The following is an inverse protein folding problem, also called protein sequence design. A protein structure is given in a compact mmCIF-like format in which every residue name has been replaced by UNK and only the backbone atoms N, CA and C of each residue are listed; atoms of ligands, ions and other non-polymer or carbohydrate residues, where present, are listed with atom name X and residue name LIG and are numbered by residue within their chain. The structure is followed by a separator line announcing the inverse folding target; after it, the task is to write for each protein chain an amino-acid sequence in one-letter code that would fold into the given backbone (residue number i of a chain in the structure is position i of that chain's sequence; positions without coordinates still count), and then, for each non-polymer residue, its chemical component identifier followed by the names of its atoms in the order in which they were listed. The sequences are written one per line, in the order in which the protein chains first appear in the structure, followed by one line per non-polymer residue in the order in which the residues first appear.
data_IF_292905755379
#
_entry.id   IF_292905755379
#
_cell.length_a   1.000
_cell.length_b   1.000
_cell.length_c   1.000
_cell.angle_alpha   90.00
_cell.angle_beta   90.00
_cell.angle_gamma   90.00
#
_symmetry.space_group_name_H-M   'P 1'
#
loop_
_entity.id
_entity.type
_entity.pdbx_description
1 polymer ?
#
# COMPACT_ATOMS: atom_id res chain seq x y z
N UNK A 1 -14.43 -6.09 11.99
CA UNK A 1 -14.11 -7.15 12.90
C UNK A 1 -12.85 -7.72 12.90
N UNK A 2 -12.52 -7.89 14.41
CA UNK A 2 -11.08 -8.12 14.85
C UNK A 2 -10.78 -6.97 15.80
N UNK A 3 -10.51 -7.02 17.15
CA UNK A 3 -10.11 -5.54 18.26
C UNK A 3 -8.26 -5.90 18.41
N UNK A 4 -8.03 -6.34 17.87
CA UNK A 4 -6.80 -5.97 17.79
C UNK A 4 -5.83 -4.93 17.50
N UNK A 5 -4.34 -4.95 17.32
CA UNK A 5 -3.63 -3.70 17.49
C UNK A 5 -4.50 -2.37 16.11
N UNK A 6 -4.22 -3.49 15.11
CA UNK A 6 -4.97 -2.91 14.05
C UNK A 6 -6.60 -2.18 13.78
N UNK A 7 -7.33 -3.41 14.25
CA UNK A 7 -8.73 -2.87 14.54
C UNK A 7 -8.86 -2.02 15.24
N UNK A 8 -8.38 -2.07 16.79
CA UNK A 8 -8.65 -1.04 17.49
C UNK A 8 -8.28 0.35 16.72
N UNK A 9 -6.93 0.44 16.75
CA UNK A 9 -6.87 1.85 15.75
C UNK A 9 -7.44 2.27 14.72
N UNK A 10 -8.04 1.23 13.48
CA UNK A 10 -9.38 1.44 12.49
C UNK A 10 -10.16 2.21 13.07
N UNK A 11 -10.90 1.34 13.98
CA UNK A 11 -12.33 1.99 14.81
C UNK A 11 -11.58 3.36 14.90
N UNK A 12 -10.80 3.82 15.94
CA UNK A 12 -10.59 4.92 16.68
C UNK A 12 -10.37 6.01 15.34
N UNK A 13 -9.72 5.58 14.31
CA UNK A 13 -9.51 6.36 13.63
C UNK A 13 -11.01 6.74 12.32
N UNK A 14 -11.62 5.55 12.06
CA UNK A 14 -12.75 5.87 11.66
C UNK A 14 -14.07 6.47 12.09
N UNK A 15 -14.04 6.55 13.65
CA UNK A 15 -14.73 7.38 14.22
C UNK A 15 -14.05 8.83 14.35
N UNK A 16 -13.08 8.73 14.37
CA UNK A 16 -12.23 10.44 14.70
C UNK A 16 -12.92 11.69 12.97
N UNK A 17 -13.13 10.09 12.24
CA UNK A 17 -13.61 10.80 10.95
C UNK A 17 -14.91 10.86 10.65
N UNK A 18 -15.78 10.74 12.11
CA UNK A 18 -17.18 11.07 11.68
C UNK A 18 -17.53 10.07 11.42
N UNK A 19 -17.28 8.58 11.21
CA UNK A 19 -18.25 7.36 10.66
C UNK A 19 -18.89 6.70 11.94
N UNK A 20 -20.33 6.08 12.27
CA UNK A 20 -20.41 5.17 13.34
C UNK A 20 -20.23 4.01 13.41
N UNK A 21 -19.45 3.30 14.30
CA UNK A 21 -18.48 2.30 14.02
C UNK A 21 -19.24 1.13 14.94
N UNK A 22 -18.94 -0.28 14.35
CA UNK A 22 -19.54 -1.23 14.99
C UNK A 22 -17.70 -2.17 15.52
N UNK A 23 -17.43 -2.50 16.22
CA UNK A 23 -16.52 -3.77 16.77
C UNK A 23 -16.85 -4.71 16.87
N UNK A 24 -16.65 -5.70 16.08
CA UNK A 24 -16.72 -7.58 16.76
C UNK A 24 -14.98 -7.84 17.43
N UNK A 25 -15.14 -8.64 18.31
CA UNK A 25 -14.08 -9.31 18.42
C UNK A 25 -14.50 -10.73 19.28
N UNK A 26 -14.23 -11.88 19.45
CA UNK A 26 -14.08 -12.87 19.91
C UNK A 26 -14.26 -13.21 21.59
N UNK A 27 -13.43 -12.38 21.74
CA UNK A 27 -12.75 -11.83 22.98
C UNK A 27 -13.07 -10.67 23.33
N UNK A 28 -14.27 -10.62 24.77
CA UNK A 28 -14.63 -9.30 25.54
C UNK A 28 -13.31 -8.41 25.72
N UNK A 29 -12.38 -9.37 26.18
CA UNK A 29 -11.26 -8.48 26.83
C UNK A 29 -10.33 -7.33 25.81
N UNK A 30 -10.40 -7.99 24.51
CA UNK A 30 -9.95 -7.47 23.14
C UNK A 30 -10.34 -5.68 23.03
N UNK A 31 -11.60 -5.34 23.89
CA UNK A 31 -12.13 -4.38 23.73
C UNK A 31 -11.32 -3.32 24.76
N UNK A 32 -10.59 -4.03 25.70
CA UNK A 32 -9.92 -2.81 26.39
C UNK A 32 -8.56 -2.05 25.72
N UNK A 33 -8.02 -2.24 24.42
CA UNK A 33 -7.53 -1.61 23.26
C UNK A 33 -8.26 -0.62 22.77
N UNK A 34 -9.45 -0.22 23.05
CA UNK A 34 -10.28 1.07 22.29
C UNK A 34 -9.89 2.01 23.51
N UNK A 35 -10.03 3.20 23.19
CA UNK A 35 -9.96 4.15 24.00
C UNK A 35 -11.55 4.64 24.87
N UNK A 36 -11.06 5.39 25.93
CA UNK A 36 -12.52 5.45 26.54
C UNK A 36 -13.04 6.36 25.68
N UNK A 37 -12.57 6.83 24.96
CA UNK A 37 -13.50 7.99 24.30
C UNK A 37 -14.00 7.02 22.89
N UNK A 38 -14.27 5.92 22.77
CA UNK A 38 -15.01 5.38 21.70
C UNK A 38 -16.47 5.23 22.17
N UNK A 39 -17.34 6.24 20.91
CA UNK A 39 -18.48 6.14 21.37
C UNK A 39 -18.95 4.96 20.18
N UNK A 40 -18.65 4.35 19.71
CA UNK A 40 -18.97 3.15 18.66
C UNK A 40 -19.39 2.09 19.36
N UNK A 41 -19.85 0.98 19.27
CA UNK A 41 -20.73 -0.11 19.21
C UNK A 41 -19.86 -1.33 19.92
N UNK A 42 -19.34 -2.15 20.50
CA UNK A 42 -18.36 -3.30 20.96
C UNK A 42 -19.32 -4.83 21.06
N UNK A 43 -18.92 -5.58 19.73
CA UNK A 43 -19.78 -6.74 20.25
C UNK A 43 -19.32 -7.84 19.98
N UNK A 44 -19.50 -8.86 21.09
CA UNK A 44 -18.64 -9.87 21.54
C UNK A 44 -19.15 -11.11 20.53
N UNK A 45 -18.76 -11.86 19.93
CA UNK A 45 -18.99 -12.67 18.86
C UNK A 45 -17.92 -13.07 17.56
N UNK A 46 -18.43 -14.31 17.18
CA UNK A 46 -17.65 -14.64 15.97
C UNK A 46 -17.81 -13.70 14.00
N UNK A 47 -17.02 -13.09 14.13
CA UNK A 47 -17.24 -12.26 13.33
C UNK A 47 -17.28 -12.67 11.78
N UNK A 48 -17.85 -13.89 11.73
CA UNK A 48 -18.62 -14.41 10.27
C UNK A 48 -19.86 -15.19 10.68
N UNK A 49 -20.15 -15.27 12.09
CA UNK A 49 -21.42 -15.39 12.41
C UNK A 49 -22.66 -14.45 12.17
N UNK A 50 -23.85 -14.90 11.38
CA UNK A 50 -25.18 -13.85 10.73
C UNK A 50 -25.71 -13.03 12.14
N UNK A 51 -25.98 -14.10 13.04
CA UNK A 51 -26.39 -13.09 14.14
C UNK A 51 -25.60 -12.03 14.87
N UNK A 52 -24.47 -12.33 14.77
CA UNK A 52 -23.42 -11.60 15.15
C UNK A 52 -23.08 -10.34 14.19
N UNK A 53 -23.75 -10.80 13.06
CA UNK A 53 -23.00 -9.43 12.11
C UNK A 53 -24.48 -8.01 12.06
N UNK A 54 -25.59 -9.21 12.40
CA UNK A 54 -26.82 -8.24 12.00
C UNK A 54 -26.85 -7.63 13.28
N UNK A 55 -26.41 -8.59 14.80
CA UNK A 55 -26.60 -7.69 15.48
C UNK A 55 -25.03 -6.47 15.63
N UNK A 56 -24.54 -6.43 15.05
CA UNK A 56 -23.96 -5.45 15.00
C UNK A 56 -24.17 -4.17 13.85
N UNK A 57 -25.00 -4.55 13.13
CA UNK A 57 -25.88 -3.72 12.25
C UNK A 57 -25.37 -3.82 10.32
N UNK A 58 -24.50 -5.24 10.29
CA UNK A 58 -24.42 -5.14 8.82
C UNK A 58 -24.98 -5.01 7.88
N UNK A 59 -26.66 -4.94 7.69
CA UNK A 59 -27.27 -4.49 6.88
C UNK A 59 -27.64 -3.20 6.25
N UNK A 60 -26.79 -2.25 7.01
CA UNK A 60 -26.98 -0.98 7.31
C UNK A 60 -25.36 -0.22 6.99
N UNK A 61 -24.27 -1.20 6.81
CA UNK A 61 -23.24 -0.92 6.80
C UNK A 61 -22.66 -0.77 5.03
N UNK A 62 -22.13 0.57 5.17
CA UNK A 62 -21.43 1.31 4.14
C UNK A 62 -20.08 0.26 3.77
N UNK A 63 -19.44 -0.28 4.66
CA UNK A 63 -18.31 -0.72 4.47
C UNK A 63 -17.94 -1.96 5.98
N UNK A 64 -17.26 -2.92 5.42
CA UNK A 64 -16.96 -3.93 6.28
C UNK A 64 -15.25 -4.44 6.21
N UNK A 65 -14.46 -4.11 7.42
CA UNK A 65 -13.06 -4.68 7.04
C UNK A 65 -13.17 -5.65 8.53
N UNK A 66 -12.19 -6.87 7.85
CA UNK A 66 -11.93 -7.76 8.30
C UNK A 66 -10.47 -7.90 8.39
N UNK A 67 -9.86 -7.97 10.03
CA UNK A 67 -8.51 -7.49 10.80
C UNK A 67 -8.11 -8.65 11.66
N UNK A 68 -8.66 -9.40 12.14
CA UNK A 68 -8.07 -10.29 13.15
C UNK A 68 -6.95 -10.91 12.68
N UNK A 69 -6.46 -11.83 13.04
CA UNK A 69 -4.89 -12.11 13.36
C UNK A 69 -4.89 -13.55 12.37
N UNK A 70 -6.42 -14.14 12.27
CA UNK A 70 -6.30 -15.46 11.30
C UNK A 70 -6.72 -15.05 9.70
N UNK A 71 -6.12 -15.45 8.47
CA UNK A 71 -6.33 -15.07 7.10
C UNK A 71 -8.10 -16.08 6.76
N UNK A 72 -7.75 -16.97 7.25
CA UNK A 72 -9.30 -17.95 7.15
C UNK A 72 -10.59 -17.28 7.32
N UNK A 73 -10.05 -16.70 8.60
CA UNK A 73 -11.48 -15.60 9.70
C UNK A 73 -11.98 -14.93 8.69
N UNK A 74 -10.56 -13.21 7.97
CA UNK A 74 -10.83 -12.39 8.12
C UNK A 74 -11.86 -13.00 6.65
N UNK A 75 -11.24 -13.59 5.76
CA UNK A 75 -11.38 -14.27 4.32
C UNK A 75 -13.40 -14.50 4.29
N UNK A 76 -13.29 -15.25 5.24
CA UNK A 76 -15.07 -15.72 5.43
C UNK A 76 -15.91 -14.83 5.68
N UNK A 77 -15.10 -13.68 6.72
CA UNK A 77 -16.33 -12.86 7.59
C UNK A 77 -16.06 -11.85 6.35
N UNK A 78 -15.16 -11.39 5.73
CA UNK A 78 -15.04 -10.73 4.13
C UNK A 78 -16.09 -11.49 3.53
N UNK A 79 -16.53 -12.59 2.49
CA UNK A 79 -17.05 -13.03 2.17
C UNK A 79 -18.32 -13.16 2.64
N UNK A 80 -18.87 -13.32 4.04
CA UNK A 80 -20.49 -13.58 4.08
C UNK A 80 -20.97 -11.51 4.28
N UNK A 81 -19.82 -11.12 4.49
CA UNK A 81 -20.37 -9.30 4.41
C UNK A 81 -21.18 -9.17 3.08
N UNK A 82 -19.98 -9.41 2.12
CA UNK A 82 -20.19 -8.94 0.48
C UNK A 82 -21.56 -9.50 -0.15
N UNK A 83 -21.21 -11.41 0.27
CA UNK A 83 -22.33 -12.46 -0.70
C UNK A 83 -23.81 -12.07 0.21
N UNK A 84 -24.03 -12.00 1.59
CA UNK A 84 -24.37 -12.27 2.20
C UNK A 84 -26.16 -11.18 2.45
N UNK A 85 -24.58 -10.17 2.45
CA UNK A 85 -25.49 -8.67 3.58
C UNK A 85 -24.98 -7.62 2.38
N UNK A 86 -24.68 -8.03 0.61
CA UNK A 86 -24.69 -7.40 0.03
C UNK A 86 -23.44 -5.49 0.41
N UNK A 87 -22.99 -6.05 1.23
CA UNK A 87 -22.03 -4.77 1.72
C UNK A 87 -20.93 -4.36 0.81
N UNK A 88 -20.75 -3.16 -0.01
CA UNK A 88 -20.56 -2.84 -1.20
C UNK A 88 -18.76 -2.45 -0.93
N UNK A 89 -18.27 -2.17 0.03
CA UNK A 89 -17.14 -1.97 0.50
C UNK A 89 -16.23 -2.50 1.06
N UNK A 90 -15.63 -4.27 0.83
CA UNK A 90 -15.22 -4.94 1.70
C UNK A 90 -13.90 -5.14 1.75
N UNK A 91 -12.64 -5.04 2.93
CA UNK A 91 -11.38 -5.58 2.65
C UNK A 91 -11.51 -6.30 3.74
N UNK A 92 -10.39 -6.98 3.29
CA UNK A 92 -9.52 -8.06 4.64
C UNK A 92 -8.19 -8.44 4.59
N UNK A 93 -7.63 -8.25 5.93
CA UNK A 93 -5.93 -7.87 5.96
C UNK A 93 -5.66 -10.02 5.73
N UNK A 94 -4.88 -9.83 5.21
CA UNK A 94 -3.92 -11.33 5.08
C UNK A 94 -2.67 -11.19 4.91
N UNK A 95 -2.28 -12.18 5.68
CA UNK A 95 -0.50 -12.15 6.22
C UNK A 95 0.21 -13.13 5.38
N UNK A 96 -0.44 -13.94 4.35
CA UNK A 96 0.34 -14.67 3.12
C UNK A 96 -0.20 -13.96 1.62
N UNK A 97 1.05 -13.70 1.54
CA UNK A 97 0.88 -12.59 0.14
C UNK A 97 0.23 -13.66 -0.88
N UNK A 98 0.60 -14.93 -1.32
CA UNK A 98 -0.24 -16.04 -2.25
C UNK A 98 -1.41 -15.81 -2.48
N UNK A 99 -2.22 -16.06 -0.63
CA UNK A 99 -3.38 -15.96 -0.65
C UNK A 99 -4.25 -15.08 -0.55
N UNK A 100 -3.73 -13.77 -0.72
CA UNK A 100 -3.73 -12.35 -1.34
C UNK A 100 -4.64 -12.32 -2.56
N UNK A 101 -3.36 -12.95 -3.41
CA UNK A 101 -3.43 -12.32 -4.92
C UNK A 101 -4.75 -13.18 -5.23
N UNK A 102 -4.64 -14.34 -4.72
CA UNK A 102 -5.97 -15.41 -5.33
C UNK A 102 -7.18 -14.71 -4.65
N UNK A 103 -7.10 -13.84 -4.24
CA UNK A 103 -8.32 -13.35 -2.73
C UNK A 103 -8.85 -12.54 -3.86
N UNK A 104 -8.27 -11.63 -4.45
CA UNK A 104 -8.34 -10.38 -4.77
C UNK A 104 -8.89 -10.68 -6.67
N UNK A 105 -8.10 -11.93 -7.14
CA UNK A 105 -8.35 -12.24 -8.10
C UNK A 105 -10.55 -12.67 -8.05
N UNK A 106 -10.81 -13.35 -6.63
CA UNK A 106 -12.03 -13.11 -6.42
C UNK A 106 -13.34 -12.29 -6.09
N UNK A 107 -12.65 -11.13 -6.25
CA UNK A 107 -13.19 -10.03 -5.92
C UNK A 107 -12.97 -9.22 -4.70
N UNK A 108 -12.16 -10.09 -3.54
CA UNK A 108 -12.30 -9.74 -2.20
C UNK A 108 -10.76 -8.59 -2.34
N UNK A 109 -10.88 -7.60 -1.73
CA UNK A 109 -9.56 -6.46 -1.56
C UNK A 109 -8.97 -6.69 -0.48
N UNK A 110 -7.61 -7.03 -0.75
CA UNK A 110 -6.49 -7.56 0.36
C UNK A 110 -6.30 -6.24 0.89
N UNK A 111 -5.50 -6.60 2.19
CA UNK A 111 -3.97 -5.81 2.83
C UNK A 111 -3.50 -6.73 3.31
N UNK A 112 -2.49 -6.94 2.55
CA UNK A 112 -1.22 -7.88 3.04
C UNK A 112 -0.21 -6.94 3.64
N UNK A 113 -0.16 -7.23 4.94
CA UNK A 113 0.23 -6.79 5.97
C UNK A 113 2.12 -7.21 5.89
N UNK A 114 2.24 -8.08 5.67
CA UNK A 114 3.94 -8.73 5.97
C UNK A 114 4.83 -8.57 4.80
N UNK A 115 4.76 -8.75 3.66
CA UNK A 115 5.06 -7.92 2.33
C UNK A 115 5.54 -6.72 2.69
N UNK A 116 4.58 -5.73 3.10
CA UNK A 116 4.41 -4.38 3.20
C UNK A 116 5.59 -3.80 4.60
N UNK A 117 5.61 -4.27 5.50
CA UNK A 117 6.20 -4.39 6.86
C UNK A 117 8.04 -5.03 6.58
N UNK A 118 8.31 -6.14 5.71
CA UNK A 118 9.03 -6.62 5.71
C UNK A 118 10.04 -5.71 4.68
N UNK A 119 9.39 -4.98 3.66
CA UNK A 119 10.21 -3.73 2.96
C UNK A 119 10.58 -2.88 3.56
N UNK A 120 9.47 -2.39 4.41
CA UNK A 120 9.99 -1.18 5.08
C UNK A 120 11.12 -1.79 6.05
N UNK A 121 11.33 -2.67 7.16
CA UNK A 121 12.40 -2.64 7.56
C UNK A 121 13.83 -2.83 6.98
N UNK A 122 13.59 -3.71 5.38
CA UNK A 122 14.43 -3.98 4.71
C UNK A 122 15.62 -2.39 4.35
N UNK A 123 14.27 -1.46 4.02
CA UNK A 123 15.10 -0.16 3.19
C UNK A 123 15.58 0.07 4.65
N UNK A 124 14.67 0.20 6.10
CA UNK A 124 15.30 0.91 7.22
C UNK A 124 17.68 -0.13 7.53
N UNK A 125 17.37 -0.98 7.28
CA UNK A 125 18.63 -1.59 7.36
C UNK A 125 19.58 -1.45 6.78
N UNK A 126 19.25 -0.21 5.26
CA UNK A 126 20.38 0.25 4.66
C UNK A 126 20.52 -0.80 3.71
N UNK A 127 19.20 -1.69 3.19
CA UNK A 127 19.53 -2.50 1.79
C UNK A 127 18.67 -1.34 0.73
N UNK A 128 18.96 -1.28 -0.14
CA UNK A 128 18.11 -0.28 -1.22
C UNK A 128 16.75 -1.13 -2.12
N UNK A 129 15.87 -1.32 -1.26
CA UNK A 129 14.82 -1.70 -1.67
C UNK A 129 14.03 -1.03 -2.63
N UNK A 130 14.35 -1.02 -3.91
CA UNK A 130 13.44 0.18 -4.98
C UNK A 130 12.24 0.49 -4.29
N UNK A 131 12.08 1.42 -3.72
CA UNK A 131 10.57 1.76 -3.36
C UNK A 131 9.54 2.14 -4.93
N UNK A 132 8.95 0.83 -4.97
CA UNK A 132 7.81 0.80 -6.27
C UNK A 132 6.98 0.82 -5.84
N UNK A 133 6.10 1.65 -6.61
CA UNK A 133 4.84 1.88 -6.56
C UNK A 133 4.13 1.08 -7.74
N UNK A 134 3.21 0.58 -7.52
CA UNK A 134 2.42 -0.19 -9.21
C UNK A 134 1.25 0.56 -9.13
N UNK A 135 0.68 1.03 -10.19
CA UNK A 135 -0.58 1.42 -10.62
C UNK A 135 -1.64 -0.10 -10.23
N UNK A 136 -2.82 0.00 -10.34
CA UNK A 136 -3.69 -1.03 -10.17
C UNK A 136 -3.96 -2.02 -11.38
N UNK A 137 -3.54 -1.49 -12.53
CA UNK A 137 -2.95 -2.52 -13.30
C UNK A 137 -1.87 -2.98 -13.73
N UNK A 138 -0.70 -3.03 -12.97
CA UNK A 138 0.13 -3.55 -12.69
C UNK A 138 1.17 -2.97 -13.85
N UNK A 139 0.96 -2.37 -14.80
CA UNK A 139 1.68 -2.22 -16.05
C UNK A 139 2.67 -0.91 -15.86
N UNK A 140 2.36 0.04 -15.13
CA UNK A 140 3.41 1.45 -14.82
C UNK A 140 3.61 1.07 -13.15
N UNK A 141 4.61 1.53 -13.19
CA UNK A 141 6.00 1.63 -11.52
C UNK A 141 6.61 3.15 -11.68
N UNK A 142 6.05 3.35 -10.37
CA UNK A 142 7.00 4.73 -9.76
C UNK A 142 8.44 3.78 -9.08
N UNK A 143 9.32 4.09 -9.50
CA UNK A 143 10.28 3.04 -9.05
C UNK A 143 11.57 4.38 -8.53
N UNK A 144 12.37 3.79 -7.43
CA UNK A 144 13.85 4.53 -7.48
C UNK A 144 14.59 3.82 -8.69
N UNK A 145 15.42 5.04 -9.04
CA UNK A 145 16.57 4.26 -10.26
C UNK A 145 17.62 4.83 -9.83
N UNK A 146 18.30 4.24 -9.89
CA UNK A 146 20.08 4.46 -9.39
C UNK A 146 20.83 4.59 -10.55
N UNK A 147 21.67 5.89 -10.25
CA UNK A 147 21.87 6.35 -11.42
C UNK A 147 23.55 6.88 -11.21
N UNK A 148 24.14 6.29 -12.30
CA UNK A 148 25.82 6.52 -12.37
C UNK A 148 26.31 8.12 -12.19
N UNK A 149 27.61 7.96 -11.24
CA UNK A 149 27.86 9.69 -11.01
C UNK A 149 28.32 10.52 -12.61
N UNK A 150 28.12 9.80 -13.58
CA UNK A 150 28.58 10.69 -14.69
C UNK A 150 27.18 11.53 -15.56
N UNK A 151 26.06 10.76 -14.64
CA UNK A 151 24.81 11.43 -15.14
C UNK A 151 24.79 12.97 -14.35
N UNK A 152 25.90 13.30 -13.36
CA UNK A 152 25.67 14.61 -12.87
C UNK A 152 25.57 15.80 -13.60
N UNK A 153 25.47 16.85 -13.17
CA UNK A 153 25.40 17.72 -14.44
C UNK A 153 24.28 17.50 -15.72
N UNK A 154 23.97 16.71 -16.14
CA UNK A 154 22.83 16.11 -17.61
C UNK A 154 21.74 16.66 -16.95
N UNK A 155 20.83 17.53 -17.37
CA UNK A 155 19.73 17.27 -17.61
C UNK A 155 18.42 16.47 -17.62
N UNK A 156 17.64 16.61 -16.48
CA UNK A 156 16.36 15.62 -16.20
C UNK A 156 15.65 14.96 -17.63
N UNK A 157 15.50 16.28 -18.56
CA UNK A 157 14.83 15.88 -20.35
C UNK A 157 15.88 15.04 -20.93
N UNK A 158 17.54 15.24 -20.81
CA UNK A 158 18.44 14.17 -21.65
C UNK A 158 17.91 12.83 -20.93
N UNK A 159 18.24 12.63 -19.52
CA UNK A 159 17.95 11.48 -18.66
C UNK A 159 17.01 11.16 -19.12
N UNK A 160 15.32 11.41 -19.26
CA UNK A 160 14.21 10.94 -20.08
C UNK A 160 14.87 10.11 -21.08
N UNK A 161 14.83 11.01 -21.85
CA UNK A 161 15.33 10.86 -23.34
C UNK A 161 15.87 9.14 -23.76
N UNK A 162 16.87 8.58 -22.61
CA UNK A 162 17.85 7.58 -22.72
C UNK A 162 17.00 6.66 -22.19
N UNK A 163 16.90 6.95 -20.61
CA UNK A 163 16.21 5.91 -20.01
C UNK A 163 15.05 5.41 -20.44
N UNK A 164 13.75 6.45 -21.01
CA UNK A 164 12.28 6.24 -21.27
C UNK A 164 11.71 6.19 -19.98
N UNK A 165 11.99 6.64 -18.79
CA UNK A 165 11.72 6.77 -17.47
C UNK A 165 11.38 8.39 -17.96
N UNK A 166 10.22 8.46 -16.57
CA UNK A 166 9.64 9.95 -16.76
C UNK A 166 9.97 9.99 -15.27
N UNK A 167 10.89 11.24 -15.01
CA UNK A 167 11.48 11.29 -13.38
C UNK A 167 9.92 12.33 -12.99
N UNK A 168 9.31 11.63 -12.20
CA UNK A 168 8.28 12.24 -11.02
C UNK A 168 8.96 13.52 -10.17
N UNK A 169 10.23 12.80 -9.35
CA UNK A 169 10.74 14.17 -8.53
C UNK A 169 12.22 13.67 -8.36
N UNK A 170 13.00 14.30 -7.42
CA UNK A 170 14.12 14.00 -7.21
C UNK A 170 14.13 14.10 -5.28
N UNK A 171 14.71 13.46 -4.59
CA UNK A 171 14.88 13.76 -3.65
C UNK A 171 16.30 14.42 -3.62
N UNK A 172 16.81 15.43 -3.11
CA UNK A 172 17.71 16.04 -2.93
C UNK A 172 18.13 16.63 -1.51
N UNK A 173 19.13 16.29 -1.27
CA UNK A 173 19.29 16.16 0.39
C UNK A 173 18.31 16.17 1.52
N UNK A 174 17.39 14.51 0.82
CA UNK A 174 16.20 14.45 1.52
C UNK A 174 14.98 15.28 1.48
N UNK A 175 15.12 16.21 0.64
CA UNK A 175 14.03 17.16 -0.03
C UNK A 175 13.55 17.13 -0.64
N UNK A 176 11.84 16.64 -1.63
CA UNK A 176 11.48 16.42 -2.71
C UNK A 176 11.73 17.52 -3.75
N UNK A 177 12.20 17.41 -4.67
CA UNK A 177 12.03 18.72 -5.94
C UNK A 177 11.38 18.15 -7.05
N UNK A 178 10.04 19.09 -7.75
CA UNK A 178 9.32 18.54 -8.96
C UNK A 178 10.32 19.37 -10.05
N UNK A 179 11.00 18.43 -11.02
CA UNK A 179 12.13 18.86 -11.48
C UNK A 179 11.37 18.81 -12.88
N UNK A 180 11.95 19.92 -13.50
CA UNK A 180 11.53 20.30 -15.48
C UNK A 180 12.60 19.64 -16.21
N UNK A 181 12.63 19.37 -17.45
CA UNK A 181 13.15 19.07 -18.39
C UNK A 181 14.64 19.60 -18.36
N UNK A 182 14.78 21.20 -17.82
CA UNK A 182 16.00 21.85 -17.76
C UNK A 182 16.75 21.39 -16.38
N UNK A 183 15.81 21.00 -15.24
CA UNK A 183 16.45 20.46 -14.06
C UNK A 183 17.71 19.77 -14.07
N UNK A 184 18.66 19.94 -13.54
CA UNK A 184 20.02 19.17 -13.75
C UNK A 184 20.02 18.55 -12.64
N UNK A 185 20.70 17.11 -12.72
CA UNK A 185 21.10 15.99 -11.62
C UNK A 185 22.07 16.41 -11.06
N UNK A 186 21.85 16.42 -9.34
CA UNK A 186 23.12 16.79 -9.06
C UNK A 186 24.10 15.87 -8.35
N UNK A 187 24.84 16.18 -7.02
CA UNK A 187 25.72 15.14 -6.33
C UNK A 187 24.29 14.85 -4.94
N UNK A 188 24.33 12.97 -5.11
CA UNK A 188 23.72 12.70 -3.79
C UNK A 188 21.33 13.02 -4.42
N UNK A 189 21.41 13.10 -5.42
CA UNK A 189 19.99 13.07 -5.97
C UNK A 189 19.98 12.18 -5.95
N UNK A 190 18.76 11.71 -5.79
CA UNK A 190 17.84 10.38 -5.96
C UNK A 190 16.93 10.71 -6.68
N UNK A 191 16.78 9.89 -7.76
CA UNK A 191 15.61 10.05 -8.52
C UNK A 191 14.91 8.60 -8.44
N UNK A 192 13.09 8.93 -8.64
CA UNK A 192 12.23 8.64 -8.86
C UNK A 192 11.70 8.65 -9.86
N UNK A 193 11.25 8.08 -10.68
CA UNK A 193 10.96 7.54 -12.20
C UNK A 193 9.63 6.65 -12.17
N UNK A 194 8.72 6.81 -12.79
CA UNK A 194 7.14 6.80 -13.76
C UNK A 194 8.06 5.88 -14.75
N UNK A 195 8.00 4.82 -14.68
CA UNK A 195 8.32 3.58 -16.20
C UNK A 195 7.39 2.84 -16.17
N UNK A 196 7.05 2.20 -17.65
CA UNK A 196 6.24 1.04 -17.89
C UNK A 196 6.73 -0.07 -17.51
N UNK A 197 6.46 -1.19 -16.79
CA UNK A 197 7.09 -2.70 -16.20
C UNK A 197 8.11 -3.18 -16.93
N UNK A 198 7.54 -3.59 -18.27
CA UNK A 198 8.32 -3.61 -19.40
C UNK A 198 9.94 -3.07 -19.98
N UNK A 199 9.93 -2.17 -19.75
CA UNK A 199 11.22 -0.92 -19.37
C UNK A 199 11.93 -0.53 -18.09
N UNK A 200 11.61 -0.74 -17.09
CA UNK A 200 12.28 -0.88 -15.92
C UNK A 200 13.25 -1.38 -15.83
N UNK A 201 13.78 -2.80 -16.05
CA UNK A 201 14.80 -3.54 -16.53
C UNK A 201 15.75 -2.41 -17.11
N UNK A 202 15.53 -2.19 -18.46
CA UNK A 202 15.94 -1.23 -19.04
C UNK A 202 16.42 0.04 -19.01
N UNK A 203 15.50 0.44 -18.26
CA UNK A 203 15.68 1.90 -17.58
C UNK A 203 16.39 1.94 -16.21
N UNK A 204 16.55 1.38 -15.68
CA UNK A 204 18.01 1.14 -14.67
C UNK A 204 19.14 0.76 -15.35
N UNK A 205 19.21 -0.09 -15.75
CA UNK A 205 20.30 -0.63 -16.55
C UNK A 205 21.08 0.81 -17.41
N UNK A 206 20.58 1.19 -18.20
CA UNK A 206 20.93 2.71 -18.88
C UNK A 206 21.19 3.22 -17.69
N UNK A 207 20.39 3.80 -16.61
CA UNK A 207 21.03 4.62 -15.53
C UNK A 207 21.98 4.47 -14.93
N UNK A 208 22.46 3.19 -14.21
CA UNK A 208 23.60 2.72 -14.27
C UNK A 208 24.80 2.49 -14.78
N UNK A 209 24.76 3.03 -15.75
CA UNK A 209 26.07 2.86 -16.67
C UNK A 209 26.33 4.19 -17.35
N UNK A 210 27.78 4.17 -17.37
CA UNK A 210 28.13 5.82 -17.46
C UNK A 210 27.54 6.45 -19.02
N UNK A 211 27.18 7.53 -18.49
CA UNK A 211 26.25 8.58 -19.73
C UNK A 211 27.41 8.95 -20.71
N UNK A 212 26.78 8.08 -21.91
CA UNK A 212 27.56 8.60 -22.89
C UNK A 212 26.82 9.66 -24.08
N UNK A 213 27.71 10.59 -24.37
CA UNK A 213 26.66 12.04 -25.06
C UNK A 213 26.92 10.50 -26.61
N UNK A 214 25.90 10.23 -27.14
CA UNK A 214 25.78 10.48 -28.29
C UNK A 214 25.86 11.15 -29.41
N UNK A 215 26.87 11.51 -30.11
CA UNK A 215 27.11 12.56 -31.16
C UNK A 215 25.86 12.20 -32.49
N UNK A 216 24.80 12.91 -32.27
CA UNK A 216 23.99 12.40 -32.96
C UNK A 216 24.38 13.60 -34.19
N UNK A 217 25.12 13.08 -35.43
CA UNK A 217 25.74 13.99 -36.73
C UNK A 217 24.40 14.62 -37.53
#
# INVERSE_FOLDING_TARGET
MGCGRVGSALAMSMQKRGHDVAIIDRDPSAFVRLSPDFAGRTITGVGFDREILVKAGIEHADAFAAVSSGDNSNIISARVARETFDVERVVARIYDAKRAEVYERLGIPTVATVPWTTERFVSALGETTTMEWRDPSGSLAIAQIDVDDSWIGISVGKFQEQTGARVTFLSRVGRPVLPDAKTVLQQDDVVYGAVMLDNLKNARGVAARPFTQNESG
#
